data_IF_877262680787
#
_entry.id   IF_877262680787
#
_cell.length_a   1.000
_cell.length_b   1.000
_cell.length_c   1.000
_cell.angle_alpha   90.00
_cell.angle_beta   90.00
_cell.angle_gamma   90.00
#
_symmetry.space_group_name_H-M   'P 1'
#
loop_
_entity.id
_entity.type
_entity.pdbx_description
1 polymer ?
#
# COMPACT_ATOMS: atom_id res chain seq x y z
N UNK A 1 -22.95 20.85 32.48
CA UNK A 1 -21.74 20.14 33.09
C UNK A 1 -20.60 20.92 31.99
N UNK A 2 -19.78 21.78 32.34
CA UNK A 2 -18.90 23.06 31.41
C UNK A 2 -17.86 22.27 31.01
N UNK A 3 -18.20 22.68 29.64
CA UNK A 3 -17.19 22.49 28.28
C UNK A 3 -15.67 22.59 28.84
N UNK A 4 -15.39 23.24 29.61
CA UNK A 4 -14.10 23.92 30.12
C UNK A 4 -13.17 23.30 30.24
N UNK A 5 -13.17 21.99 31.16
CA UNK A 5 -12.29 20.73 31.28
C UNK A 5 -11.85 20.58 29.99
N UNK A 6 -12.58 20.00 29.22
CA UNK A 6 -12.35 19.03 27.85
C UNK A 6 -11.66 20.40 26.70
N UNK A 7 -12.11 21.36 26.54
CA UNK A 7 -11.47 22.60 26.15
C UNK A 7 -9.73 23.25 26.40
N UNK A 8 -9.60 22.86 27.44
CA UNK A 8 -8.35 23.11 28.10
C UNK A 8 -7.60 22.04 28.62
N UNK A 9 -8.52 20.67 28.72
CA UNK A 9 -7.33 19.53 27.91
C UNK A 9 -6.73 19.47 26.66
N UNK A 10 -7.68 19.97 25.43
CA UNK A 10 -7.14 20.03 24.12
C UNK A 10 -6.46 21.33 24.06
N UNK A 11 -6.95 22.47 24.42
CA UNK A 11 -5.85 23.71 24.07
C UNK A 11 -4.26 23.68 25.75
N UNK A 12 -4.51 22.70 26.18
CA UNK A 12 -3.56 22.24 27.16
C UNK A 12 -2.54 21.54 26.62
N UNK A 13 -2.96 20.73 25.78
CA UNK A 13 -2.13 19.33 24.70
C UNK A 13 -1.63 19.98 23.73
N UNK A 14 -2.34 21.31 23.45
CA UNK A 14 -1.96 21.99 21.72
C UNK A 14 -1.22 23.25 22.34
N UNK A 15 -1.05 23.98 23.83
CA UNK A 15 0.03 24.92 23.71
C UNK A 15 1.02 24.58 24.00
N UNK A 16 1.56 23.49 24.14
CA UNK A 16 3.07 23.22 24.65
C UNK A 16 3.54 22.55 23.50
N UNK A 17 3.32 22.27 22.15
CA UNK A 17 4.20 21.72 21.34
C UNK A 17 5.31 22.73 20.58
N UNK A 18 6.20 23.52 20.56
CA UNK A 18 6.84 24.25 20.01
C UNK A 18 6.95 23.54 18.33
N UNK A 19 6.76 25.09 17.42
CA UNK A 19 6.60 24.96 16.01
C UNK A 19 7.93 24.10 15.76
N UNK A 20 8.97 23.94 16.51
CA UNK A 20 10.17 23.15 16.37
C UNK A 20 9.90 21.44 16.67
N UNK A 21 8.97 21.43 17.31
CA UNK A 21 8.48 19.75 17.76
C UNK A 21 7.90 19.33 16.75
N UNK A 22 7.04 20.39 16.18
CA UNK A 22 5.91 19.92 14.99
C UNK A 22 6.63 19.60 13.61
N UNK A 23 7.32 20.97 13.49
CA UNK A 23 8.82 20.82 12.42
C UNK A 23 9.79 19.23 12.20
N UNK A 24 10.22 18.86 13.61
CA UNK A 24 10.56 17.60 13.82
C UNK A 24 10.00 16.68 13.92
N UNK A 25 8.75 16.27 13.99
CA UNK A 25 7.54 15.03 14.49
C UNK A 25 7.30 15.19 12.39
N UNK A 26 7.40 16.09 11.57
CA UNK A 26 7.38 16.07 10.42
C UNK A 26 8.18 15.89 9.49
N UNK A 27 9.46 16.14 9.78
CA UNK A 27 10.60 15.40 9.27
C UNK A 27 11.05 13.67 9.66
N UNK A 28 10.42 14.09 11.13
CA UNK A 28 10.75 12.11 11.33
C UNK A 28 9.67 11.34 10.58
N UNK A 29 8.41 11.78 10.11
CA UNK A 29 7.59 11.20 9.49
C UNK A 29 7.83 11.12 7.92
N UNK A 30 8.75 12.37 7.12
CA UNK A 30 8.74 12.36 6.25
C UNK A 30 10.07 11.40 5.64
N UNK A 31 10.76 11.79 6.86
CA UNK A 31 12.28 10.77 6.88
C UNK A 31 11.54 8.59 6.39
N UNK A 32 11.04 8.54 7.70
CA UNK A 32 10.24 7.38 7.75
C UNK A 32 9.58 7.11 6.37
N UNK A 33 8.74 8.01 5.81
CA UNK A 33 7.97 7.55 4.40
C UNK A 33 9.37 7.30 3.63
N UNK A 34 10.04 8.48 3.41
CA UNK A 34 11.46 8.48 2.28
C UNK A 34 12.47 6.58 2.06
N UNK A 35 12.20 6.27 3.57
CA UNK A 35 12.53 5.10 4.10
C UNK A 35 11.92 4.00 3.51
N UNK A 36 10.94 3.98 3.52
CA UNK A 36 9.73 2.90 2.97
C UNK A 36 9.83 3.16 1.48
N UNK A 37 10.21 4.30 0.47
CA UNK A 37 10.24 4.53 -0.89
C UNK A 37 11.32 3.88 -1.23
N UNK A 38 12.25 4.41 -0.16
CA UNK A 38 13.71 3.18 -0.75
C UNK A 38 13.82 1.90 -0.77
N UNK A 39 13.01 1.45 0.29
CA UNK A 39 13.13 0.31 0.77
C UNK A 39 11.93 -0.32 -0.64
N UNK A 40 10.87 0.13 -0.90
CA UNK A 40 10.39 -0.60 -1.94
C UNK A 40 10.63 -0.41 -3.83
N UNK A 41 12.22 0.69 -3.53
CA UNK A 41 12.74 0.54 -5.32
C UNK A 41 13.78 -0.40 -5.22
N UNK A 42 14.61 -0.59 -3.48
CA UNK A 42 15.71 -1.71 -3.55
C UNK A 42 15.15 -2.89 -3.89
N UNK A 43 13.67 -3.32 -3.54
CA UNK A 43 12.79 -4.35 -4.17
C UNK A 43 12.68 -4.53 -5.29
N UNK A 44 11.84 -3.97 -5.84
CA UNK A 44 11.95 -3.17 -6.99
C UNK A 44 12.81 -3.63 -7.80
N UNK A 45 14.06 -2.95 -7.88
CA UNK A 45 15.77 -3.56 -8.59
C UNK A 45 15.62 -4.81 -7.91
N UNK A 46 15.85 -5.25 -7.19
CA UNK A 46 16.32 -7.11 -7.35
C UNK A 46 15.35 -7.33 -7.70
N UNK A 47 13.90 -7.36 -7.79
CA UNK A 47 12.96 -8.17 -8.72
C UNK A 47 13.11 -8.09 -9.95
N UNK A 48 13.90 -6.89 -10.56
CA UNK A 48 14.15 -7.06 -11.89
C UNK A 48 15.17 -7.58 -12.17
N UNK A 49 16.19 -7.70 -11.78
CA UNK A 49 17.72 -8.37 -11.22
C UNK A 49 17.28 -9.61 -11.70
N UNK A 50 16.35 -10.13 -10.69
CA UNK A 50 16.61 -11.44 -10.85
C UNK A 50 15.38 -11.97 -12.36
N UNK A 51 14.50 -11.48 -12.67
CA UNK A 51 13.72 -11.68 -13.72
C UNK A 51 14.95 -11.80 -14.99
N UNK A 52 15.60 -10.75 -14.49
CA UNK A 52 16.72 -10.53 -16.12
C UNK A 52 17.64 -11.83 -16.22
N UNK A 53 18.10 -12.04 -14.88
CA UNK A 53 18.79 -13.13 -14.53
C UNK A 53 18.41 -14.99 -14.86
N UNK A 54 17.26 -14.69 -14.62
CA UNK A 54 15.98 -15.85 -14.95
C UNK A 54 15.63 -15.76 -16.37
N UNK A 55 15.85 -14.76 -17.24
CA UNK A 55 15.44 -14.66 -19.18
C UNK A 55 17.38 -15.09 -19.31
N UNK A 56 17.75 -14.59 -18.89
CA UNK A 56 19.53 -15.31 -19.42
C UNK A 56 19.73 -16.80 -19.13
N UNK A 57 19.26 -17.11 -17.90
CA UNK A 57 19.96 -18.85 -17.68
C UNK A 57 18.55 -19.83 -18.22
N UNK A 58 17.59 -19.12 -18.85
CA UNK A 58 16.62 -20.14 -20.23
C UNK A 58 16.67 -19.62 -21.21
N UNK A 59 17.87 -20.03 -22.48
CA UNK A 59 17.42 -19.70 -23.34
C UNK A 59 16.86 -19.65 -24.23
N UNK A 60 15.32 -20.09 -23.99
CA UNK A 60 13.79 -20.17 -24.86
C UNK A 60 13.26 -19.24 -24.79
N UNK A 61 12.41 -18.90 -25.61
CA UNK A 61 11.85 -18.01 -26.02
C UNK A 61 10.31 -17.32 -24.95
N UNK A 62 9.81 -18.66 -24.33
CA UNK A 62 9.06 -19.21 -23.44
C UNK A 62 9.31 -18.00 -22.31
N UNK A 63 10.87 -18.12 -21.81
CA UNK A 63 11.27 -17.76 -20.89
C UNK A 63 11.62 -16.25 -20.83
N UNK A 64 11.90 -15.75 -21.94
CA UNK A 64 12.06 -14.92 -22.04
C UNK A 64 10.41 -13.62 -21.86
N UNK A 65 8.94 -14.22 -22.41
CA UNK A 65 7.79 -13.68 -22.37
C UNK A 65 7.66 -13.36 -21.25
N UNK A 66 8.12 -14.72 -20.31
CA UNK A 66 7.49 -14.51 -18.96
C UNK A 66 8.09 -13.52 -17.70
N UNK A 67 9.39 -13.71 -18.59
CA UNK A 67 10.82 -12.70 -17.79
C UNK A 67 10.30 -10.42 -18.10
N UNK A 68 9.71 -10.92 -19.47
CA UNK A 68 9.59 -9.27 -19.71
C UNK A 68 8.31 -8.90 -19.15
N UNK A 69 6.93 -9.95 -18.83
CA UNK A 69 5.91 -9.84 -17.91
C UNK A 69 5.85 -9.48 -16.78
N UNK A 70 6.93 -10.60 -16.20
CA UNK A 70 7.58 -10.09 -14.62
C UNK A 70 7.44 -8.93 -14.36
N UNK A 71 8.64 -8.88 -15.51
CA UNK A 71 9.03 -6.98 -15.23
C UNK A 71 8.26 -5.99 -15.23
N UNK A 72 7.30 -6.16 -16.21
CA UNK A 72 6.20 -5.54 -16.42
C UNK A 72 5.08 -5.31 -15.42
N UNK A 73 5.12 -6.41 -14.81
CA UNK A 73 3.71 -6.51 -13.82
C UNK A 73 4.52 -5.99 -12.66
N UNK A 74 6.15 -6.15 -12.26
CA UNK A 74 6.66 -5.81 -10.77
C UNK A 74 6.81 -3.79 -10.98
N UNK A 75 7.32 -3.17 -12.26
CA UNK A 75 7.01 -2.35 -12.37
C UNK A 75 5.51 -1.54 -12.25
N UNK A 76 4.71 -1.93 -12.78
CA UNK A 76 3.52 -1.15 -12.40
C UNK A 76 2.91 -1.51 -11.53
N UNK A 77 3.43 -2.62 -10.47
CA UNK A 77 2.73 -2.32 -9.10
C UNK A 77 3.67 -1.44 -8.39
N UNK A 78 5.09 -1.51 -8.32
CA UNK A 78 5.74 -0.50 -7.87
C UNK A 78 5.32 1.22 -8.14
N UNK A 79 5.38 1.11 -9.64
CA UNK A 79 4.56 2.34 -9.95
C UNK A 79 3.35 2.88 -9.07
N UNK A 80 2.29 2.14 -9.11
CA UNK A 80 0.78 2.32 -7.94
C UNK A 80 0.93 2.59 -6.62
N UNK A 81 2.03 1.51 -5.99
CA UNK A 81 2.29 1.50 -4.77
C UNK A 81 3.04 3.11 -4.50
N UNK A 82 3.77 3.59 -5.59
CA UNK A 82 4.37 5.19 -5.26
C UNK A 82 3.95 5.78 -5.39
N UNK A 83 2.29 5.86 -6.39
CA UNK A 83 1.43 6.75 -6.41
C UNK A 83 0.95 6.65 -5.87
N UNK A 84 -0.18 5.89 -4.90
CA UNK A 84 -0.59 6.28 -3.48
C UNK A 84 0.43 6.99 -2.36
N UNK A 85 1.35 6.61 -2.81
CA UNK A 85 2.27 7.04 -1.48
C UNK A 85 2.43 8.75 -1.72
N UNK A 86 2.74 9.10 -2.74
CA UNK A 86 2.58 10.70 -3.47
C UNK A 86 1.72 11.21 -2.78
N UNK A 87 0.48 10.81 -3.27
CA UNK A 87 -1.22 11.27 -3.50
C UNK A 87 -1.68 11.27 -1.87
N UNK A 88 -1.81 10.22 -1.19
CA UNK A 88 -1.98 10.26 0.41
C UNK A 88 -1.90 11.23 1.01
N UNK A 89 -0.26 11.57 0.86
CA UNK A 89 0.47 11.96 1.72
C UNK A 89 0.70 13.64 1.68
N UNK A 90 -0.15 14.66 1.39
CA UNK A 90 -0.35 15.73 0.94
C UNK A 90 -0.83 16.59 2.09
N UNK A 91 0.18 17.76 2.87
CA UNK A 91 0.07 18.17 3.61
C UNK A 91 -0.99 19.15 3.93
N UNK A 92 -2.43 18.88 3.95
CA UNK A 92 -3.57 19.90 4.40
C UNK A 92 -3.06 20.76 5.66
N UNK A 93 -3.69 21.73 5.57
CA UNK A 93 -3.72 22.54 6.52
C UNK A 93 -3.67 22.18 7.74
N UNK A 94 -2.37 22.32 9.01
CA UNK A 94 -2.73 22.00 10.24
C UNK A 94 -3.95 21.89 11.21
N UNK A 95 -4.97 22.16 10.92
CA UNK A 95 -6.15 21.66 11.82
C UNK A 95 -6.63 20.11 11.82
N UNK A 96 -6.80 20.51 13.01
CA UNK A 96 -7.23 18.83 13.82
C UNK A 96 -8.31 18.23 12.69
N UNK A 97 -9.32 19.13 12.47
CA UNK A 97 -10.43 18.02 11.92
C UNK A 97 -9.55 17.71 10.44
N UNK A 98 -9.14 18.75 9.98
CA UNK A 98 -8.56 18.22 8.72
C UNK A 98 -7.21 17.28 8.42
N UNK A 99 -6.56 17.15 9.61
CA UNK A 99 -5.74 16.01 9.53
C UNK A 99 -6.54 14.66 9.85
N UNK A 100 -7.54 14.76 10.79
CA UNK A 100 -9.00 13.69 10.74
C UNK A 100 -9.16 13.32 9.64
N UNK A 101 -9.38 14.05 8.66
CA UNK A 101 -10.27 13.77 7.63
C UNK A 101 -8.98 13.09 6.32
N UNK A 102 -7.78 13.73 6.37
CA UNK A 102 -6.96 13.15 5.71
C UNK A 102 -6.37 12.13 6.42
N UNK A 103 -6.38 11.83 7.64
CA UNK A 103 -6.23 10.02 8.18
C UNK A 103 -7.27 9.34 7.88
N UNK A 104 -8.33 9.75 7.89
CA UNK A 104 -9.32 8.83 6.99
C UNK A 104 -9.13 8.55 5.44
N UNK A 105 -9.11 9.34 4.68
CA UNK A 105 -8.52 9.66 3.37
C UNK A 105 -7.53 8.62 2.83
N UNK A 106 -6.21 8.59 3.97
CA UNK A 106 -5.41 7.53 3.67
C UNK A 106 -5.83 6.21 4.25
N UNK A 107 -6.73 5.98 4.99
CA UNK A 107 -7.20 4.30 5.35
C UNK A 107 -8.46 4.00 4.09
N UNK A 108 -8.64 4.86 3.24
CA UNK A 108 -9.68 4.66 2.18
C UNK A 108 -8.41 4.34 0.80
N UNK A 109 -7.49 5.20 0.99
CA UNK A 109 -6.35 5.10 0.19
C UNK A 109 -5.68 3.31 0.55
N UNK A 110 -5.13 2.95 1.37
CA UNK A 110 -5.06 1.85 1.63
C UNK A 110 -5.96 0.77 1.62
N UNK A 111 -7.17 0.88 1.64
CA UNK A 111 -7.97 0.18 1.22
C UNK A 111 -8.36 -0.75 -0.18
N UNK A 112 -7.76 0.72 -0.97
CA UNK A 112 -7.87 0.94 -1.99
C UNK A 112 -7.08 0.18 -3.23
N UNK A 113 -6.37 0.12 -2.75
CA UNK A 113 -4.90 -0.64 -2.45
C UNK A 113 -4.54 -2.41 -2.71
N UNK A 114 -5.49 -2.50 -1.77
CA UNK A 114 -5.80 -4.26 -1.84
C UNK A 114 -6.84 -4.86 -2.67
N UNK A 115 -8.32 -3.71 -3.25
CA UNK A 115 -8.39 -4.13 -4.33
C UNK A 115 -7.72 -4.20 -5.70
N UNK A 116 -7.13 -3.15 -6.13
CA UNK A 116 -5.82 -2.75 -6.73
C UNK A 116 -4.89 -4.24 -6.91
N UNK A 117 -4.53 -4.22 -5.90
CA UNK A 117 -3.57 -5.71 -5.76
C UNK A 117 -4.12 -6.96 -6.24
N UNK A 118 -5.44 -7.09 -5.79
CA UNK A 118 -6.47 -8.39 -6.17
C UNK A 118 -6.90 -8.21 -7.79
N UNK A 119 -7.38 -7.25 -8.33
CA UNK A 119 -7.07 -7.37 -9.61
C UNK A 119 -6.52 -7.63 -10.18
N UNK A 120 -4.85 -6.75 -9.88
CA UNK A 120 -3.74 -7.05 -10.37
C UNK A 120 -3.00 -8.39 -10.34
N UNK A 121 -3.57 -9.14 -9.37
CA UNK A 121 -3.00 -10.50 -9.11
C UNK A 121 -3.72 -11.63 -9.97
N UNK A 122 -5.19 -11.06 -10.39
CA UNK A 122 -5.83 -11.81 -11.24
C UNK A 122 -5.76 -11.71 -12.95
N UNK A 123 -4.97 -10.61 -13.31
CA UNK A 123 -4.69 -10.04 -14.64
C UNK A 123 -3.39 -10.61 -14.54
N UNK A 124 -2.08 -11.02 -13.92
CA UNK A 124 -0.88 -11.69 -13.79
C UNK A 124 -1.57 -13.08 -13.92
N UNK A 125 -2.23 -13.43 -13.77
CA UNK A 125 -2.56 -15.34 -13.47
C UNK A 125 -3.08 -15.37 -14.75
N UNK A 126 -4.61 -14.67 -15.52
CA UNK A 126 -4.65 -14.94 -16.47
C UNK A 126 -3.76 -14.80 -17.81
N UNK A 127 -2.53 -13.67 -17.91
CA UNK A 127 -1.41 -13.44 -18.52
C UNK A 127 -0.87 -14.77 -18.95
N UNK A 128 -0.09 -15.37 -17.18
CA UNK A 128 0.42 -16.51 -17.38
C UNK A 128 0.15 -17.52 -17.93
N UNK A 129 -1.61 -17.64 -17.20
CA UNK A 129 -2.00 -19.46 -18.22
C UNK A 129 -2.33 -19.10 -19.93
N UNK A 130 -2.57 -18.09 -20.42
CA UNK A 130 -2.27 -17.45 -21.57
C UNK A 130 -1.18 -17.70 -22.27
N UNK A 131 -0.35 -17.23 -21.75
CA UNK A 131 0.95 -17.70 -22.50
C UNK A 131 1.89 -19.41 -22.18
N UNK A 132 1.16 -19.97 -21.52
CA UNK A 132 1.18 -21.38 -21.40
C UNK A 132 0.63 -22.22 -22.34
N UNK A 133 -0.77 -21.65 -22.44
CA UNK A 133 -1.14 -21.88 -23.56
C UNK A 133 -0.78 -21.68 -25.01
N UNK A 134 -0.30 -20.68 -24.89
CA UNK A 134 0.67 -20.26 -26.63
C UNK A 134 1.98 -20.94 -26.84
N UNK A 135 3.00 -20.93 -25.60
CA UNK A 135 3.73 -21.70 -26.07
C UNK A 135 3.86 -23.39 -25.12
N UNK A 136 2.73 -23.63 -24.96
CA UNK A 136 3.10 -25.41 -24.50
C UNK A 136 4.10 -26.07 -23.42
N UNK A 137 3.90 -25.51 -22.63
CA UNK A 137 4.91 -25.68 -21.38
C UNK A 137 4.67 -27.10 -20.79
N UNK A 138 5.87 -27.71 -20.65
CA UNK A 138 5.84 -29.41 -20.14
C UNK A 138 4.93 -29.08 -18.93
N UNK A 139 4.03 -30.46 -18.57
CA UNK A 139 2.65 -30.03 -17.66
C UNK A 139 3.20 -30.28 -16.36
N UNK A 140 4.60 -30.85 -16.54
CA UNK A 140 5.03 -30.84 -14.55
C UNK A 140 5.36 -29.49 -14.16
N UNK A 141 6.24 -28.97 -15.12
CA UNK A 141 6.80 -27.63 -14.95
C UNK A 141 5.24 -26.40 -14.30
N UNK A 142 4.18 -26.56 -15.18
CA UNK A 142 3.19 -25.98 -15.10
C UNK A 142 2.56 -26.43 -13.57
N UNK A 143 2.14 -27.67 -13.38
CA UNK A 143 1.61 -28.00 -12.19
C UNK A 143 2.67 -27.19 -11.05
N UNK A 144 3.61 -27.25 -10.89
CA UNK A 144 4.67 -26.36 -9.62
C UNK A 144 4.07 -24.84 -9.52
N UNK A 145 4.40 -24.21 -11.33
CA UNK A 145 3.82 -22.82 -11.32
C UNK A 145 2.32 -22.48 -10.80
N UNK A 146 1.57 -23.40 -10.92
CA UNK A 146 0.14 -23.16 -10.10
C UNK A 146 0.05 -22.97 -9.21
N UNK A 147 0.72 -24.33 -8.59
CA UNK A 147 0.48 -24.25 -7.21
C UNK A 147 1.20 -23.13 -6.56
N UNK A 148 2.79 -23.09 -7.00
CA UNK A 148 2.81 -21.54 -6.84
C UNK A 148 2.34 -20.29 -6.84
N UNK A 149 1.30 -20.14 -7.83
CA UNK A 149 0.87 -18.87 -7.73
C UNK A 149 -0.78 -18.82 -6.95
N UNK A 150 -1.20 -20.55 -6.84
CA UNK A 150 -2.23 -20.36 -5.90
C UNK A 150 -1.46 -20.22 -4.37
N UNK A 151 -1.09 -20.37 -4.47
CA UNK A 151 0.04 -20.87 -2.66
C UNK A 151 -0.08 -19.37 -2.63
N UNK A 152 0.92 -18.31 -3.42
CA UNK A 152 0.92 -16.85 -3.37
C UNK A 152 -0.21 -16.03 -3.45
N UNK A 153 -1.00 -16.41 -3.82
CA UNK A 153 -2.62 -15.93 -4.45
C UNK A 153 -3.07 -16.07 -2.96
N UNK A 154 -3.61 -17.12 -2.15
CA UNK A 154 -4.19 -17.23 -1.00
C UNK A 154 -3.52 -16.50 0.00
N UNK A 155 -2.06 -16.27 0.52
CA UNK A 155 -1.37 -15.19 1.17
C UNK A 155 -1.71 -13.88 0.71
N UNK A 156 -1.99 -13.30 -0.03
CA UNK A 156 -1.91 -12.22 -0.75
C UNK A 156 -3.42 -11.79 0.24
N UNK A 157 -4.57 -12.62 0.18
CA UNK A 157 -5.37 -12.69 0.06
C UNK A 157 -5.80 -12.60 1.96
N UNK A 158 -5.37 -13.29 2.32
CA UNK A 158 -5.47 -13.34 3.72
C UNK A 158 -5.02 -12.26 4.36
N UNK A 159 -3.30 -11.79 4.18
CA UNK A 159 -2.64 -10.22 4.61
C UNK A 159 -3.33 -9.35 4.21
N UNK A 160 -4.35 -9.12 2.99
CA UNK A 160 -5.06 -7.97 2.53
C UNK A 160 -5.93 -8.33 3.56
N UNK A 161 -6.89 -8.98 3.13
CA UNK A 161 -8.13 -9.40 4.51
C UNK A 161 -8.06 -8.90 5.90
N UNK A 162 -7.06 -9.40 6.33
CA UNK A 162 -6.31 -8.68 7.81
C UNK A 162 -5.76 -7.43 7.96
N UNK A 163 -5.51 -6.72 6.67
CA UNK A 163 -4.78 -5.29 6.58
C UNK A 163 -6.18 -4.63 6.27
N UNK A 164 -7.04 -4.73 5.71
CA UNK A 164 -8.28 -4.00 5.18
C UNK A 164 -9.15 -4.07 6.40
N UNK A 165 -9.60 -5.25 7.59
CA UNK A 165 -9.74 -4.99 8.93
C UNK A 165 -9.24 -4.36 9.70
N UNK A 166 -8.06 -4.68 9.93
CA UNK A 166 -7.47 -2.97 10.53
C UNK A 166 -7.54 -1.67 9.96
N UNK A 167 -7.64 -1.50 8.78
CA UNK A 167 -7.72 -0.40 8.05
C UNK A 167 -9.61 0.48 8.94
N UNK A 168 -10.22 -0.56 8.30
CA UNK A 168 -11.32 -0.31 8.63
C UNK A 168 -11.48 0.09 10.11
N UNK A 169 -11.31 -1.02 11.09
CA UNK A 169 -11.20 -0.70 12.46
C UNK A 169 -10.74 0.92 12.85
N UNK A 170 -9.75 1.14 12.17
CA UNK A 170 -8.75 2.29 11.94
C UNK A 170 -10.08 3.79 11.84
N UNK A 171 -10.64 3.60 10.53
CA UNK A 171 -11.49 4.66 9.62
C UNK A 171 -12.56 4.57 10.87
N UNK A 172 -13.31 3.83 11.29
CA UNK A 172 -15.07 3.88 11.95
C UNK A 172 -13.76 4.61 13.62
N UNK A 173 -12.43 4.57 13.82
CA UNK A 173 -12.30 4.98 15.31
C UNK A 173 -12.26 6.52 14.75
N UNK A 174 -11.72 7.22 13.63
CA UNK A 174 -11.15 8.08 13.37
C UNK A 174 -12.57 8.89 12.66
N UNK A 175 -13.40 8.16 12.27
CA UNK A 175 -14.76 8.62 12.14
C UNK A 175 -15.97 8.97 13.56
N UNK A 176 -15.68 8.39 14.33
CA UNK A 176 -16.50 8.43 15.61
C UNK A 176 -15.36 9.59 16.19
N UNK A 177 -14.37 9.79 16.49
CA UNK A 177 -13.49 11.24 16.92
C UNK A 177 -13.84 12.52 15.70
N UNK A 178 -14.03 12.37 14.56
CA UNK A 178 -14.54 13.30 13.79
C UNK A 178 -16.24 13.61 13.94
N UNK A 179 -16.86 12.94 14.47
CA UNK A 179 -18.31 12.95 15.17
C UNK A 179 -18.41 13.84 16.55
N UNK A 180 -17.73 13.62 17.32
CA UNK A 180 -17.76 14.20 18.34
C UNK A 180 -17.18 15.53 18.58
N UNK A 181 -16.23 15.96 17.52
CA UNK A 181 -15.37 17.73 17.14
C UNK A 181 -16.77 17.98 16.27
N UNK A 182 -17.46 17.31 15.94
CA UNK A 182 -18.41 18.34 15.06
C UNK A 182 -20.14 18.45 16.05
N UNK A 183 -20.34 17.48 17.54
CA UNK A 183 -21.41 17.79 17.90
C UNK A 183 -21.36 18.99 18.40
N UNK A 184 -22.44 19.85 18.25
CA UNK A 184 -22.84 21.14 19.21
C UNK A 184 -22.43 21.02 20.48
N UNK A 185 -21.63 21.58 21.30
CA UNK A 185 -21.55 21.47 22.33
C UNK A 185 -22.49 22.71 22.90
N UNK A 186 -23.47 21.85 23.32
CA UNK A 186 -24.56 22.82 23.88
C UNK A 186 -24.25 23.23 25.56
#
# INVERSE_FOLDING_TARGET
MSLEPLKSLWQGQQASMSIVELINQAKKRQRRMFLLMLFDFILWFGFVIWACVFIRANERPDSFALGVVMIISISLGTAYMLWLRTTTWGAGELDSKNLLKLSIHRCEGAMQLIYVTYIFAVVVFTIVIGLEIYYSIEAEKLNRMIVWLVAYSALIVVVGQWYRKRQLAKKQYYQQLLEQLNEPQD
#
